data_IF_638194083050
#
_entry.id   IF_638194083050
#
_cell.length_a   1.000
_cell.length_b   1.000
_cell.length_c   1.000
_cell.angle_alpha   90.00
_cell.angle_beta   90.00
_cell.angle_gamma   90.00
#
_symmetry.space_group_name_H-M   'P 1'
#
loop_
_entity.id
_entity.type
_entity.pdbx_description
1 polymer ?
#
# COMPACT_ATOMS: atom_id res chain seq x y z
N UNK A 1 17.86 -15.53 29.50
CA UNK A 1 17.29 -14.54 28.56
C UNK A 1 18.10 -14.46 27.62
N UNK A 2 19.20 -14.42 27.05
CA UNK A 2 20.01 -14.43 26.40
C UNK A 2 20.40 -15.71 25.26
N UNK A 3 20.38 -17.04 25.35
CA UNK A 3 20.43 -17.76 24.80
C UNK A 3 19.55 -18.61 24.42
N UNK A 4 18.10 -17.62 24.66
CA UNK A 4 17.00 -18.44 23.90
C UNK A 4 16.62 -17.55 22.57
N UNK A 5 17.17 -16.47 22.47
CA UNK A 5 16.49 -14.90 21.57
C UNK A 5 17.65 -15.32 20.28
N UNK A 6 18.96 -15.65 20.21
CA UNK A 6 19.95 -16.27 19.37
C UNK A 6 19.60 -17.20 18.18
N UNK A 7 18.75 -18.12 19.11
CA UNK A 7 18.48 -19.33 17.91
C UNK A 7 17.63 -18.71 16.91
N UNK A 8 16.95 -17.92 16.87
CA UNK A 8 15.62 -17.36 16.54
C UNK A 8 16.10 -16.31 15.58
N UNK A 9 17.45 -16.30 15.12
CA UNK A 9 18.00 -15.34 14.32
C UNK A 9 17.86 -15.88 12.71
N UNK A 10 17.61 -15.00 11.86
CA UNK A 10 16.77 -15.57 10.81
C UNK A 10 15.60 -15.98 10.19
N UNK A 11 14.96 -16.21 11.28
CA UNK A 11 13.62 -17.18 11.47
C UNK A 11 12.54 -16.30 10.66
N UNK A 12 11.52 -17.11 10.23
CA UNK A 12 10.12 -16.30 10.13
C UNK A 12 9.16 -16.29 10.92
N UNK A 13 8.64 -14.47 11.21
CA UNK A 13 8.29 -14.15 11.95
C UNK A 13 6.91 -13.88 12.01
N UNK A 14 6.16 -14.02 10.47
CA UNK A 14 4.60 -13.93 10.35
C UNK A 14 3.34 -13.68 10.99
N UNK A 15 3.71 -15.26 11.75
CA UNK A 15 2.79 -15.91 12.80
C UNK A 15 2.89 -15.01 14.20
N UNK A 16 3.96 -14.43 14.41
CA UNK A 16 4.10 -13.45 16.02
C UNK A 16 3.38 -12.78 16.01
N UNK A 17 2.53 -12.90 17.53
CA UNK A 17 1.74 -11.79 17.81
C UNK A 17 2.04 -10.64 18.29
N UNK A 18 1.61 -9.39 18.05
CA UNK A 18 2.58 -7.99 18.44
C UNK A 18 1.01 -7.23 18.68
N UNK A 19 0.96 -6.12 19.47
CA UNK A 19 0.08 -5.48 19.49
C UNK A 19 -0.52 -4.55 18.02
N UNK A 20 -1.66 -5.21 17.73
CA UNK A 20 -1.83 -4.58 16.22
C UNK A 20 -2.40 -3.10 15.96
N UNK A 21 -2.47 -2.66 15.09
CA UNK A 21 -3.51 -1.42 15.13
C UNK A 21 -4.87 -0.91 14.24
N UNK A 22 -4.82 -1.58 12.89
CA UNK A 22 -5.54 -1.42 12.00
C UNK A 22 -5.42 -2.34 10.95
N UNK A 23 -6.49 -2.72 10.11
CA UNK A 23 -6.35 -3.69 8.78
C UNK A 23 -5.18 -3.15 8.10
N UNK A 24 -4.48 -4.36 7.67
CA UNK A 24 -3.07 -3.87 6.72
C UNK A 24 -3.79 -3.50 5.04
N UNK A 25 -4.43 -4.01 4.47
CA UNK A 25 -5.64 -3.59 3.29
C UNK A 25 -5.98 -2.53 2.63
N UNK A 26 -6.28 -1.54 4.32
CA UNK A 26 -6.42 -0.61 4.07
C UNK A 26 -5.95 0.89 4.38
N UNK A 27 -4.61 0.62 4.21
CA UNK A 27 -3.51 1.71 4.85
C UNK A 27 -2.93 1.76 2.67
N UNK A 28 -2.90 1.60 1.86
CA UNK A 28 -2.74 1.64 0.41
C UNK A 28 -3.13 2.88 0.08
N UNK A 29 -2.67 3.24 -0.91
CA UNK A 29 -2.62 4.43 -1.82
C UNK A 29 -3.12 5.81 -1.07
N UNK A 30 -2.27 6.47 0.01
CA UNK A 30 -3.38 7.43 0.82
C UNK A 30 -3.34 8.57 -0.17
N UNK A 31 -2.18 9.01 -1.57
CA UNK A 31 -1.96 10.28 -1.69
C UNK A 31 -1.80 9.93 -3.06
N UNK A 32 -2.94 10.04 -3.89
CA UNK A 32 -2.84 9.31 -5.06
C UNK A 32 -2.92 10.76 -5.83
N UNK A 33 -3.60 11.63 -5.18
CA UNK A 33 -3.64 12.91 -5.73
C UNK A 33 -2.19 13.56 -5.67
N UNK A 34 -1.11 12.72 -5.81
CA UNK A 34 0.07 13.28 -6.02
C UNK A 34 0.43 12.96 -7.63
N UNK A 35 0.04 11.92 -7.76
CA UNK A 35 -0.39 11.54 -9.14
C UNK A 35 -0.42 12.44 -10.04
N UNK A 36 -1.15 13.13 -10.01
CA UNK A 36 -2.56 14.23 -10.89
C UNK A 36 -2.07 15.10 -10.57
N UNK A 37 -2.82 15.80 -9.53
CA UNK A 37 -2.37 17.42 -8.87
C UNK A 37 -1.56 18.28 -9.57
N UNK A 38 0.02 17.08 -9.33
CA UNK A 38 0.48 17.97 -10.03
C UNK A 38 1.30 17.92 -11.55
N UNK A 39 0.23 17.83 -12.08
CA UNK A 39 0.79 17.77 -13.47
C UNK A 39 1.83 16.33 -14.40
N UNK A 40 2.30 15.43 -13.51
CA UNK A 40 2.49 14.70 -14.00
C UNK A 40 2.35 13.88 -15.05
N UNK A 41 0.95 13.42 -15.10
CA UNK A 41 0.37 12.71 -16.48
C UNK A 41 -0.20 14.05 -17.45
N UNK A 42 0.25 15.00 -17.35
CA UNK A 42 -0.21 15.87 -17.93
C UNK A 42 1.39 16.74 -18.47
N UNK A 43 2.43 16.28 -18.59
CA UNK A 43 3.74 16.95 -19.12
C UNK A 43 4.18 15.91 -20.29
N UNK A 44 4.13 17.19 -21.48
CA UNK A 44 5.01 16.71 -22.51
C UNK A 44 6.54 15.87 -22.65
N UNK A 45 6.81 16.77 -21.70
CA UNK A 45 8.35 16.14 -21.13
C UNK A 45 8.52 15.07 -20.22
N UNK A 46 8.80 13.54 -20.92
CA UNK A 46 9.27 12.62 -20.29
C UNK A 46 9.88 12.73 -18.68
N UNK A 47 10.61 13.37 -18.82
CA UNK A 47 11.38 13.79 -17.82
C UNK A 47 10.87 14.40 -16.40
N UNK A 48 9.93 15.21 -17.17
CA UNK A 48 8.94 15.91 -15.95
C UNK A 48 7.98 15.13 -15.50
N UNK A 49 7.38 14.12 -16.53
CA UNK A 49 6.57 12.78 -15.83
C UNK A 49 7.55 11.90 -15.19
N UNK A 50 8.26 11.81 -15.22
CA UNK A 50 9.04 10.79 -14.62
C UNK A 50 9.27 11.43 -13.26
N UNK A 51 9.80 12.71 -13.03
CA UNK A 51 9.69 13.39 -11.72
C UNK A 51 8.70 13.18 -10.87
N UNK A 52 7.65 13.66 -11.49
CA UNK A 52 6.07 13.34 -10.93
C UNK A 52 5.81 12.08 -10.17
N UNK A 53 6.22 10.75 -11.12
CA UNK A 53 6.03 9.59 -10.70
C UNK A 53 7.01 9.30 -9.62
N UNK A 54 8.23 9.70 -9.71
CA UNK A 54 9.67 9.69 -8.32
C UNK A 54 8.51 10.42 -7.49
N UNK A 55 7.91 11.61 -7.49
CA UNK A 55 7.56 12.49 -6.16
C UNK A 55 6.34 11.85 -5.51
N UNK A 56 5.50 11.01 -6.35
CA UNK A 56 4.72 10.34 -6.20
C UNK A 56 4.61 8.99 -5.01
N UNK A 57 5.92 8.13 -5.47
CA UNK A 57 6.12 6.83 -4.80
C UNK A 57 7.55 7.27 -3.50
N UNK A 58 8.08 8.86 -3.74
CA UNK A 58 8.43 9.47 -2.12
C UNK A 58 7.18 9.49 -1.49
N UNK A 59 6.46 10.16 -2.13
CA UNK A 59 5.38 10.38 -0.80
C UNK A 59 4.33 9.38 0.03
N UNK A 60 4.58 8.01 -0.30
CA UNK A 60 3.84 7.04 0.35
C UNK A 60 4.53 6.66 1.63
N UNK A 61 5.85 6.59 1.93
CA UNK A 61 6.57 6.61 3.15
C UNK A 61 6.38 6.89 3.94
N UNK A 62 6.30 8.20 4.46
CA UNK A 62 6.03 9.14 5.55
C UNK A 62 4.69 8.34 6.46
N UNK A 63 3.58 7.74 5.66
CA UNK A 63 2.29 7.80 6.62
C UNK A 63 2.89 6.63 7.23
N UNK A 64 3.04 6.65 8.11
CA UNK A 64 2.96 5.23 9.01
C UNK A 64 2.07 5.87 10.32
N UNK A 65 1.25 4.58 11.36
CA UNK A 65 0.79 5.12 12.52
C UNK A 65 2.00 5.57 13.16
N UNK A 66 1.44 6.26 14.60
CA UNK A 66 2.63 6.59 15.30
C UNK A 66 2.90 5.61 16.21
N UNK A 67 4.32 5.12 15.91
CA UNK A 67 5.27 4.14 16.99
C UNK A 67 5.23 2.61 16.29
N UNK A 68 5.67 2.21 16.71
CA UNK A 68 6.01 0.47 16.28
C UNK A 68 4.68 -0.26 16.16
N UNK A 69 3.61 -0.78 15.46
CA UNK A 69 2.62 -1.26 15.30
C UNK A 69 2.50 -2.22 13.96
N UNK A 70 2.05 -3.29 14.50
CA UNK A 70 1.98 -4.34 13.10
C UNK A 70 0.54 -3.92 12.65
N UNK A 71 0.51 -4.52 11.30
CA UNK A 71 -1.41 -4.42 10.72
C UNK A 71 -1.47 -5.80 10.97
N UNK A 72 -2.75 -5.91 10.89
CA UNK A 72 -3.41 -7.05 11.03
C UNK A 72 -3.03 -8.15 9.76
N UNK A 73 -2.40 -9.32 10.04
CA UNK A 73 -2.31 -10.08 9.02
C UNK A 73 -3.42 -10.45 8.52
N UNK A 74 -3.63 -10.24 6.87
CA UNK A 74 -4.87 -10.61 6.55
C UNK A 74 -5.20 -12.37 6.08
N UNK A 75 -6.72 -12.20 6.34
CA UNK A 75 -7.15 -14.05 6.23
C UNK A 75 -7.11 -13.88 4.60
N UNK A 76 -7.06 -15.48 4.52
CA UNK A 76 -6.60 -15.63 2.68
C UNK A 76 -8.54 -15.26 2.38
N UNK A 77 -8.65 -14.56 1.21
CA UNK A 77 -9.92 -13.73 0.40
C UNK A 77 -10.17 -12.53 1.26
N UNK A 78 -9.84 -12.25 2.30
CA UNK A 78 -9.95 -10.75 2.40
C UNK A 78 -9.60 -10.32 1.67
N UNK A 79 -10.05 -9.33 1.45
CA UNK A 79 -10.82 -7.76 0.44
C UNK A 79 -10.70 -6.55 1.10
N UNK A 80 -10.53 -5.49 0.39
CA UNK A 80 -10.47 -4.43 1.03
C UNK A 80 -11.09 -3.14 -0.96
N UNK A 81 -12.22 -2.93 -1.20
CA UNK A 81 -12.43 -1.87 -1.68
C UNK A 81 -12.86 -0.91 -1.22
N UNK A 82 -12.34 0.07 -2.10
CA UNK A 82 -12.93 2.10 -1.71
C UNK A 82 -13.06 2.78 -3.06
N UNK A 83 -13.37 3.96 -2.81
CA UNK A 83 -13.50 5.19 -3.78
C UNK A 83 -12.47 6.31 -3.22
N UNK A 84 -12.08 6.86 -4.20
CA UNK A 84 -11.64 8.56 -3.81
C UNK A 84 -12.43 8.86 -4.60
N UNK A 85 -13.07 10.54 -4.41
CA UNK A 85 -13.34 11.53 -4.64
C UNK A 85 -12.60 12.64 -4.82
N UNK A 86 -12.58 13.39 -5.93
CA UNK A 86 -11.51 14.64 -5.48
C UNK A 86 -12.13 15.83 -6.11
N UNK A 87 -11.57 16.90 -5.46
CA UNK A 87 -12.05 18.18 -5.42
C UNK A 87 -12.52 18.44 -7.14
N UNK A 88 -11.41 18.00 -8.04
CA UNK A 88 -11.98 18.31 -9.23
C UNK A 88 -13.46 17.61 -9.83
N UNK A 89 -13.87 16.81 -8.96
CA UNK A 89 -15.05 16.05 -9.07
C UNK A 89 -15.08 14.83 -10.02
N UNK A 90 -13.77 14.50 -10.35
CA UNK A 90 -13.05 12.83 -10.74
C UNK A 90 -12.63 11.99 -9.57
N UNK A 91 -13.01 10.69 -9.71
CA UNK A 91 -12.92 9.30 -9.09
C UNK A 91 -11.70 8.51 -9.58
N UNK A 92 -11.38 7.79 -8.55
CA UNK A 92 -11.08 6.21 -9.28
C UNK A 92 -10.99 5.58 -7.80
N UNK A 93 -11.29 4.00 -8.48
CA UNK A 93 -11.02 3.13 -7.75
C UNK A 93 -10.36 2.45 -7.41
N UNK A 94 -9.87 1.55 -6.27
CA UNK A 94 -9.32 0.82 -5.21
C UNK A 94 -9.73 -0.64 -4.68
N UNK A 95 -8.94 -1.84 -5.20
CA UNK A 95 -9.24 -3.00 -5.11
C UNK A 95 -8.14 -3.44 -4.55
N UNK A 96 -7.80 -4.13 -3.17
CA UNK A 96 -6.81 -5.64 -2.82
C UNK A 96 -7.54 -6.59 -2.03
N UNK A 97 -6.81 -7.94 -2.42
CA UNK A 97 -7.33 -9.06 -2.14
C UNK A 97 -5.59 -9.89 -1.57
N UNK A 98 -5.97 -10.36 -0.51
CA UNK A 98 -5.06 -11.36 0.05
C UNK A 98 -4.95 -12.87 -0.71
N UNK A 99 -4.31 -12.96 -1.99
CA UNK A 99 -4.73 -13.99 -2.66
C UNK A 99 -4.00 -15.28 -2.00
N UNK A 100 -3.02 -14.81 -0.72
CA UNK A 100 -2.27 -16.31 -0.50
C UNK A 100 -1.80 -15.77 0.79
N UNK A 101 -2.01 -16.52 1.73
CA UNK A 101 -1.57 -16.52 3.45
C UNK A 101 -0.78 -17.04 4.12
N UNK A 102 0.08 -17.98 2.74
CA UNK A 102 1.24 -18.82 3.11
C UNK A 102 2.00 -19.21 2.26
N UNK A 103 2.50 -18.50 1.39
CA UNK A 103 3.46 -17.36 1.94
C UNK A 103 2.54 -15.76 2.23
N UNK A 104 2.24 -14.85 2.62
CA UNK A 104 1.25 -13.93 2.84
C UNK A 104 1.20 -12.93 1.53
N UNK A 105 0.38 -12.93 0.53
CA UNK A 105 0.26 -12.27 -0.74
C UNK A 105 -0.67 -11.60 -0.69
N UNK A 106 -0.79 -10.16 -0.68
CA UNK A 106 -1.52 -8.87 -1.12
C UNK A 106 -1.75 -8.42 -2.70
N UNK A 107 -2.67 -8.70 -3.36
CA UNK A 107 -2.64 -7.94 -4.74
C UNK A 107 -3.62 -6.92 -4.82
N UNK A 108 -3.22 -6.00 -5.83
CA UNK A 108 -3.92 -4.73 -5.65
C UNK A 108 -3.97 -4.54 -7.11
N UNK A 109 -5.11 -3.28 -7.22
CA UNK A 109 -5.47 -2.45 -8.25
C UNK A 109 -6.15 -1.14 -8.33
N UNK A 110 -5.45 -0.02 -8.62
CA UNK A 110 -6.33 0.88 -8.84
C UNK A 110 -6.08 1.68 -9.96
N UNK A 111 -7.67 2.48 -10.52
CA UNK A 111 -7.43 3.03 -11.65
C UNK A 111 -8.42 4.65 -11.61
N UNK A 112 -7.73 5.68 -11.62
CA UNK A 112 -8.29 6.19 -12.27
C UNK A 112 -8.45 7.00 -13.63
N UNK A 113 -9.79 6.77 -14.08
CA UNK A 113 -10.35 6.70 -15.47
C UNK A 113 -9.77 8.37 -16.24
N UNK A 114 -10.51 9.53 -15.21
CA UNK A 114 -10.23 10.73 -16.02
C UNK A 114 -9.09 11.24 -16.32
N UNK A 115 -7.88 10.71 -15.64
CA UNK A 115 -6.42 10.71 -15.29
C UNK A 115 -5.72 9.66 -16.21
N UNK A 116 -6.82 8.87 -16.92
CA UNK A 116 -5.86 7.56 -17.74
C UNK A 116 -4.28 6.86 -16.61
N UNK A 117 -4.75 6.47 -15.88
CA UNK A 117 -3.97 5.85 -14.73
C UNK A 117 -4.55 4.48 -14.32
N UNK A 118 -3.60 3.58 -14.25
CA UNK A 118 -3.94 2.41 -13.77
C UNK A 118 -2.50 1.67 -13.07
N UNK A 119 -3.16 1.48 -11.59
CA UNK A 119 -1.81 0.73 -11.22
C UNK A 119 -2.54 -0.56 -10.62
N UNK A 120 -0.93 -1.36 -10.60
CA UNK A 120 -1.44 -2.89 -10.24
C UNK A 120 0.04 -3.51 -9.56
N UNK A 121 -0.11 -4.45 -8.97
CA UNK A 121 1.12 -4.93 -7.96
C UNK A 121 0.16 -6.21 -7.26
N UNK A 122 1.83 -6.63 -6.58
CA UNK A 122 1.20 -7.62 -5.54
C UNK A 122 2.49 -7.02 -4.15
N UNK A 123 2.08 -7.42 -3.09
CA UNK A 123 2.83 -7.42 -2.47
C UNK A 123 2.69 -8.67 -1.61
N UNK A 124 4.52 -9.22 -1.00
CA UNK A 124 5.00 -10.41 -0.71
C UNK A 124 5.63 -10.19 0.99
N UNK A 125 5.17 -9.73 1.36
CA UNK A 125 5.84 -9.12 2.69
C UNK A 125 6.55 -10.44 3.66
N UNK A 126 8.08 -10.98 3.62
CA UNK A 126 8.75 -11.38 4.57
C UNK A 126 9.65 -11.17 5.49
N UNK A 127 8.53 -11.39 6.80
CA UNK A 127 8.87 -11.28 8.09
C UNK A 127 10.35 -11.97 8.91
N UNK A 128 11.45 -11.37 8.79
CA UNK A 128 12.75 -12.09 9.48
C UNK A 128 12.98 -11.04 10.76
N UNK A 129 13.60 -12.33 11.62
CA UNK A 129 14.10 -11.99 13.04
C UNK A 129 15.43 -11.39 12.88
N UNK A 130 16.15 -9.87 13.03
CA UNK A 130 17.78 -10.10 13.19
C UNK A 130 18.20 -9.63 14.50
N UNK A 131 17.88 -10.42 15.82
CA UNK A 131 18.03 -10.43 17.20
C UNK A 131 17.29 -9.14 17.18
N UNK A 132 18.09 -7.80 18.14
CA UNK A 132 17.45 -6.97 18.22
C UNK A 132 16.32 -6.28 17.14
N UNK A 133 16.02 -6.45 16.21
CA UNK A 133 15.68 -6.30 14.98
C UNK A 133 14.48 -6.92 14.50
N UNK A 134 13.71 -6.89 13.71
CA UNK A 134 12.54 -7.18 12.61
C UNK A 134 12.53 -6.60 11.68
N UNK A 135 12.68 -7.12 10.40
CA UNK A 135 12.87 -6.51 8.96
C UNK A 135 11.58 -7.62 8.49
N UNK A 136 10.84 -6.32 8.03
CA UNK A 136 9.89 -7.21 6.86
C UNK A 136 10.62 -6.61 5.28
N UNK A 137 10.79 -7.85 4.62
CA UNK A 137 11.48 -7.76 3.23
C UNK A 137 10.20 -7.62 2.39
N UNK A 138 10.27 -6.26 1.23
CA UNK A 138 8.94 -6.48 0.62
C UNK A 138 9.17 -6.79 -0.40
N UNK A 139 9.31 -7.90 -1.24
CA UNK A 139 9.00 -8.73 -2.36
C UNK A 139 7.48 -8.30 -2.98
N UNK A 140 7.70 -8.07 -4.21
CA UNK A 140 6.68 -8.24 -5.18
C UNK A 140 6.69 -7.90 -6.50
N UNK A 141 5.58 -6.86 -6.97
CA UNK A 141 6.10 -5.93 -8.01
C UNK A 141 4.87 -4.97 -8.01
N UNK A 142 4.79 -3.60 -8.56
CA UNK A 142 3.86 -2.67 -8.97
C UNK A 142 4.68 -2.02 -10.07
N UNK A 143 3.31 -1.87 -10.83
CA UNK A 143 3.26 -1.08 -12.40
C UNK A 143 2.62 0.14 -12.01
N UNK A 144 2.86 1.13 -12.84
CA UNK A 144 2.00 2.63 -13.08
C UNK A 144 2.28 2.42 -14.09
N UNK A 145 1.03 2.62 -14.75
CA UNK A 145 0.75 3.05 -16.83
C UNK A 145 -0.13 4.11 -16.25
N UNK A 146 0.75 5.17 -17.13
CA UNK A 146 0.26 6.43 -17.91
C UNK A 146 -0.28 5.95 -19.32
N UNK A 147 -1.33 5.91 -19.55
CA UNK A 147 -2.12 5.02 -21.27
C UNK A 147 -2.24 6.06 -21.90
N UNK A 148 -2.56 7.10 -21.68
CA UNK A 148 -2.26 8.81 -22.38
C UNK A 148 -0.89 8.90 -23.07
N UNK A 149 0.31 8.53 -22.43
CA UNK A 149 1.74 8.54 -22.88
C UNK A 149 2.15 6.73 -23.55
N UNK A 150 1.52 5.63 -22.80
CA UNK A 150 1.54 4.48 -23.54
C UNK A 150 3.08 4.64 -22.66
N UNK A 151 3.39 4.78 -21.37
CA UNK A 151 4.61 4.31 -20.28
C UNK A 151 3.90 3.41 -19.08
N UNK A 152 4.82 2.80 -18.93
CA UNK A 152 4.40 1.96 -17.65
C UNK A 152 6.04 2.33 -16.80
N UNK A 153 5.41 2.37 -15.40
CA UNK A 153 6.46 3.06 -14.70
C UNK A 153 6.62 1.05 -13.38
N UNK A 154 7.91 0.74 -13.61
CA UNK A 154 8.20 -0.27 -12.79
C UNK A 154 8.76 0.12 -11.23
N UNK A 155 8.15 -0.48 -10.83
CA UNK A 155 8.63 0.38 -8.94
C UNK A 155 9.02 -0.89 -7.91
N UNK A 156 9.88 -0.94 -7.16
CA UNK A 156 10.56 -2.04 -6.29
C UNK A 156 10.11 -1.03 -4.73
N UNK A 157 10.15 -1.59 -3.56
CA UNK A 157 10.04 -1.45 -2.41
C UNK A 157 11.20 -1.43 -1.77
N UNK A 158 11.27 -0.68 -0.86
CA UNK A 158 12.66 -0.78 0.28
C UNK A 158 11.92 -1.60 0.96
N UNK A 159 12.94 -2.31 2.12
CA UNK A 159 12.95 -2.64 3.23
C UNK A 159 12.39 -2.09 4.62
N UNK A 160 11.83 -2.67 5.64
CA UNK A 160 11.69 -1.82 6.71
C UNK A 160 11.69 -2.61 7.78
N UNK A 161 12.45 -2.13 8.57
CA UNK A 161 12.94 -2.49 10.14
C UNK A 161 12.50 -2.16 11.17
N UNK A 162 11.89 -3.15 12.06
CA UNK A 162 11.57 -2.44 13.61
C UNK A 162 13.02 -2.58 14.17
N UNK A 163 13.57 -1.54 14.50
CA UNK A 163 14.70 -2.15 15.79
C UNK A 163 14.25 -1.45 17.39
N UNK A 164 15.31 -2.18 17.88
CA UNK A 164 15.63 -1.54 19.67
C UNK A 164 14.30 -2.66 20.22
N UNK A 165 13.78 -4.02 19.68
CA UNK A 165 12.47 -4.78 19.60
C UNK A 165 12.49 -5.32 21.29
N UNK A 166 13.87 -5.94 21.76
CA UNK A 166 14.20 -6.17 23.16
C UNK A 166 14.44 -5.06 24.09
N UNK A 167 15.85 -4.66 23.25
CA UNK A 167 16.63 -3.77 23.82
C UNK A 167 16.86 -2.48 23.82
N UNK A 168 16.49 -1.18 24.26
CA UNK A 168 16.63 0.41 23.89
C UNK A 168 15.35 0.83 23.18
N UNK A 169 15.38 2.22 22.44
CA UNK A 169 13.87 2.77 22.10
C UNK A 169 13.07 1.85 21.02
N UNK A 170 12.64 1.86 20.87
CA UNK A 170 11.67 0.98 19.27
C UNK A 170 11.95 2.33 18.15
N UNK A 171 12.00 2.10 17.27
CA UNK A 171 12.63 2.79 16.03
C UNK A 171 11.95 2.08 14.68
N UNK A 172 10.86 2.50 14.16
CA UNK A 172 10.39 2.11 12.87
C UNK A 172 11.89 2.72 11.91
N UNK A 173 12.40 1.94 10.66
CA UNK A 173 13.49 2.72 9.61
C UNK A 173 13.29 1.98 8.51
N UNK A 174 13.38 2.86 7.09
CA UNK A 174 13.24 2.29 5.67
C UNK A 174 14.94 1.91 5.64
N UNK A 175 15.11 0.96 4.93
CA UNK A 175 16.61 0.61 4.52
C UNK A 175 16.51 -0.29 2.97
N UNK A 176 17.82 -0.40 2.52
CA UNK A 176 18.01 -0.93 1.10
C UNK A 176 17.70 0.08 0.33
N UNK A 177 18.27 -0.23 -1.03
CA UNK A 177 17.68 0.33 -2.54
C UNK A 177 16.18 0.43 -2.73
N UNK A 178 15.95 1.12 -3.65
CA UNK A 178 14.64 1.01 -3.97
C UNK A 178 14.54 1.59 -5.80
N UNK A 179 13.77 1.53 -6.41
CA UNK A 179 14.43 1.82 -7.81
C UNK A 179 12.59 2.35 -8.24
N UNK A 180 12.32 3.33 -9.59
CA UNK A 180 11.14 3.43 -10.37
C UNK A 180 11.91 2.96 -11.53
N UNK A 181 11.40 2.80 -12.68
CA UNK A 181 11.64 2.58 -13.94
C UNK A 181 11.01 2.85 -15.48
N UNK A 182 11.16 3.60 -16.13
CA UNK A 182 10.18 3.77 -17.16
C UNK A 182 11.09 3.17 -18.50
N UNK A 183 11.06 1.82 -19.54
CA UNK A 183 11.95 1.87 -19.84
C UNK A 183 11.71 2.81 -21.88
N UNK A 184 10.61 2.98 -21.70
CA UNK A 184 9.88 3.76 -22.97
C UNK A 184 10.10 5.14 -22.68
N UNK A 185 10.45 5.64 -21.96
CA UNK A 185 10.83 6.80 -21.63
C UNK A 185 12.67 7.05 -21.09
N UNK A 186 13.82 6.10 -21.16
CA UNK A 186 14.85 5.86 -20.95
C UNK A 186 15.34 6.34 -19.66
N UNK A 187 14.09 6.19 -18.45
CA UNK A 187 14.45 7.08 -17.27
C UNK A 187 14.38 5.46 -16.32
N UNK A 188 15.12 6.02 -15.27
CA UNK A 188 14.96 5.41 -13.89
C UNK A 188 15.75 6.32 -12.44
N UNK A 189 14.69 5.81 -12.04
CA UNK A 189 15.05 6.54 -9.86
C UNK A 189 15.56 5.41 -9.35
N UNK A 190 16.90 5.45 -9.09
CA UNK A 190 17.75 4.51 -7.81
C UNK A 190 18.02 5.47 -6.52
N UNK A 191 17.04 4.94 -5.33
CA UNK A 191 17.14 5.88 -4.15
C UNK A 191 17.85 4.84 -2.73
N UNK A 192 18.51 5.12 -2.13
CA UNK A 192 18.88 4.59 -1.16
C UNK A 192 18.47 4.69 0.00
N UNK A 193 17.54 4.13 0.82
CA UNK A 193 17.22 4.60 2.24
C UNK A 193 18.47 4.40 3.45
N UNK A 194 19.01 5.22 4.05
CA UNK A 194 20.30 5.59 4.50
C UNK A 194 19.37 4.78 6.05
N UNK A 195 19.93 3.86 6.60
CA UNK A 195 19.83 3.15 8.02
C UNK A 195 20.83 3.66 8.38
N UNK A 196 20.88 3.35 9.62
CA UNK A 196 21.96 3.92 10.59
C UNK A 196 23.24 2.89 10.71
N UNK A 197 24.23 3.74 9.99
CA UNK A 197 26.01 3.67 10.64
C UNK A 197 26.23 4.32 11.79
N UNK A 198 27.17 3.77 12.03
CA UNK A 198 27.99 3.62 13.46
C UNK A 198 28.21 5.16 14.06
N UNK A 199 28.24 6.09 12.85
CA UNK A 199 28.40 7.67 12.94
C UNK A 199 27.57 8.54 12.69
N UNK A 200 27.39 9.36 13.38
CA UNK A 200 26.96 10.57 13.77
C UNK A 200 25.77 11.10 12.85
N UNK A 201 25.13 10.07 11.97
CA UNK A 201 23.97 10.37 10.79
C UNK A 201 22.63 10.96 11.56
N UNK A 202 21.91 11.93 10.85
CA UNK A 202 20.29 12.09 10.82
C UNK A 202 19.63 11.07 10.56
N UNK A 203 18.66 10.71 10.79
CA UNK A 203 17.70 10.07 10.50
C UNK A 203 16.53 10.03 9.60
N UNK A 204 16.51 8.94 9.09
CA UNK A 204 15.56 8.84 7.41
C UNK A 204 15.85 9.46 6.47
N UNK A 205 17.07 9.93 6.49
CA UNK A 205 17.92 10.15 4.98
C UNK A 205 18.00 9.49 3.51
N UNK A 206 17.54 10.00 2.79
CA UNK A 206 18.21 9.10 1.47
C UNK A 206 18.55 10.30 0.50
N UNK A 207 19.00 9.35 -0.13
CA UNK A 207 20.53 9.83 -1.63
C UNK A 207 19.72 8.75 -2.78
N UNK A 208 18.92 9.62 -3.74
CA UNK A 208 18.82 9.04 -5.14
C UNK A 208 19.02 9.97 -6.46
N UNK A 209 18.91 9.26 -7.02
CA UNK A 209 19.29 9.72 -8.46
C UNK A 209 18.47 9.47 -9.78
N UNK A 210 18.35 10.48 -10.30
CA UNK A 210 17.24 9.76 -11.60
C UNK A 210 18.52 9.80 -13.22
N UNK A 211 18.51 9.21 -13.51
CA UNK A 211 19.44 9.32 -14.84
C UNK A 211 18.46 8.36 -15.87
N UNK A 212 19.41 8.38 -16.85
CA UNK A 212 19.01 7.33 -18.34
C UNK A 212 20.00 6.26 -18.14
N UNK A 213 18.73 5.29 -18.36
CA UNK A 213 18.87 4.02 -18.26
C UNK A 213 20.31 3.28 -19.41
N UNK A 214 20.15 4.18 -20.81
CA UNK A 214 20.86 3.92 -21.51
C UNK A 214 22.35 4.29 -21.43
N UNK A 215 22.39 5.63 -21.30
CA UNK A 215 23.85 6.38 -20.82
C UNK A 215 24.41 6.55 -19.62
N UNK A 216 23.45 6.00 -18.70
CA UNK A 216 23.72 6.53 -16.92
C UNK A 216 23.91 7.69 -17.19
N UNK A 217 23.66 8.33 -17.57
CA UNK A 217 23.83 9.93 -17.42
C UNK A 217 22.63 10.60 -16.18
N UNK A 218 23.60 11.61 -15.04
CA UNK A 218 22.13 11.43 -13.79
C UNK A 218 21.78 12.98 -14.46
N UNK A 219 20.49 13.04 -14.55
CA UNK A 219 19.82 14.18 -14.81
C UNK A 219 19.26 15.06 -13.75
N UNK A 220 19.31 14.11 -12.49
CA UNK A 220 18.74 14.89 -11.21
C UNK A 220 18.78 14.01 -9.60
N UNK A 221 19.30 14.28 -8.73
CA UNK A 221 19.73 14.16 -7.86
C UNK A 221 18.53 14.29 -6.42
N UNK A 222 18.20 13.77 -5.85
CA UNK A 222 17.03 13.98 -4.35
C UNK A 222 17.86 13.64 -3.14
N UNK A 223 17.26 14.20 -2.61
CA UNK A 223 18.32 14.04 -0.95
C UNK A 223 17.06 14.78 -0.25
N UNK A 224 17.31 14.91 1.42
CA UNK A 224 16.38 15.10 2.20
C UNK A 224 15.80 13.71 3.34
N UNK A 225 15.20 13.96 3.70
CA UNK A 225 14.05 13.01 4.63
C UNK A 225 12.77 12.70 4.67
N UNK A 226 12.87 11.40 3.73
CA UNK A 226 11.45 10.87 3.33
C UNK A 226 10.34 10.94 4.57
N UNK A 227 10.41 11.25 5.61
CA UNK A 227 9.27 11.52 6.33
C UNK A 227 8.95 13.10 6.67
N UNK A 228 9.73 13.94 6.09
CA UNK A 228 9.71 15.10 6.17
C UNK A 228 9.69 16.36 4.82
N UNK A 229 10.82 16.32 4.57
CA UNK A 229 11.41 17.09 3.29
C UNK A 229 12.25 16.20 2.31
N UNK A 230 11.83 16.61 0.97
CA UNK A 230 12.80 16.40 0.30
C UNK A 230 12.99 16.97 -0.78
N UNK A 231 14.17 16.95 -1.41
CA UNK A 231 15.00 17.88 -2.33
C UNK A 231 14.94 17.25 -3.72
N UNK A 232 15.13 18.05 -4.40
CA UNK A 232 15.38 17.61 -6.11
C UNK A 232 16.68 18.79 -6.84
N UNK A 233 17.49 18.49 -7.43
CA UNK A 233 18.70 19.45 -7.92
C UNK A 233 18.98 18.62 -9.33
N UNK A 234 18.70 19.89 -10.44
CA UNK A 234 18.74 19.64 -12.10
C UNK A 234 20.18 19.62 -12.06
N UNK A 235 21.66 18.40 -11.60
CA UNK A 235 22.45 18.22 -12.82
C UNK A 235 23.11 18.50 -13.75
N UNK A 236 22.07 18.76 -15.12
CA UNK A 236 22.67 19.04 -16.08
C UNK A 236 23.04 20.81 -15.92
N UNK A 237 21.56 21.36 -15.56
CA UNK A 237 21.63 22.69 -15.45
C UNK A 237 22.13 23.37 -14.32
N UNK A 238 22.47 22.68 -13.56
CA UNK A 238 23.43 22.73 -12.05
C UNK A 238 22.64 23.81 -11.11
N UNK A 239 21.43 23.67 -10.86
CA UNK A 239 20.57 24.35 -9.98
C UNK A 239 21.02 24.05 -8.70
N UNK A 240 20.35 24.69 -7.88
CA UNK A 240 20.57 24.91 -6.41
C UNK A 240 18.92 23.77 -6.09
N UNK A 241 19.55 22.76 -5.10
CA UNK A 241 18.08 22.11 -4.79
C UNK A 241 16.49 23.04 -4.31
N UNK A 242 15.86 22.57 -4.99
CA UNK A 242 14.24 22.60 -4.69
C UNK A 242 13.51 21.82 -3.84
N UNK A 243 12.70 22.43 -3.04
CA UNK A 243 11.82 21.24 -2.55
C UNK A 243 10.77 20.51 -3.61
N UNK A 244 11.11 18.79 -3.30
CA UNK A 244 10.65 18.00 -4.27
C UNK A 244 8.87 17.85 -3.64
N UNK A 245 9.09 17.64 -2.29
CA UNK A 245 8.02 17.49 -1.56
C UNK A 245 8.06 17.23 0.01
N UNK A 246 7.11 17.81 0.77
CA UNK A 246 7.27 18.40 1.64
C UNK A 246 5.21 18.08 2.65
N UNK A 247 6.06 16.50 3.39
CA UNK A 247 4.90 15.90 4.16
C UNK A 247 3.64 16.59 4.65
N UNK A 248 4.69 18.05 5.66
CA UNK A 248 3.94 18.55 6.58
C UNK A 248 2.63 19.69 6.18
N UNK A 249 2.79 19.59 4.87
CA UNK A 249 1.96 20.56 3.78
C UNK A 249 0.59 19.81 3.12
N UNK A 250 0.93 18.48 3.19
CA UNK A 250 -0.19 17.62 2.35
C UNK A 250 -1.06 17.00 2.74
N UNK A 251 -2.39 17.06 2.35
CA UNK A 251 -3.47 16.72 2.72
C UNK A 251 -3.58 15.12 2.45
N UNK A 252 -3.67 14.09 3.26
CA UNK A 252 -4.36 13.02 2.72
C UNK A 252 -5.78 13.04 2.27
N UNK A 253 -6.01 12.39 1.14
CA UNK A 253 -7.36 12.11 0.34
C UNK A 253 -7.96 11.09 0.66
N UNK A 254 -9.14 10.98 2.07
CA UNK A 254 -10.04 10.01 2.11
C UNK A 254 -10.57 9.28 1.62
N UNK A 255 -10.21 7.55 1.63
CA UNK A 255 -10.81 6.46 1.08
C UNK A 255 -12.47 6.46 1.34
N UNK A 256 -12.94 6.87 0.83
CA UNK A 256 -14.85 6.76 0.36
C UNK A 256 -15.35 5.09 0.80
N UNK A 257 -15.48 4.57 1.42
CA UNK A 257 -15.73 2.87 1.54
C UNK A 257 -17.16 2.83 2.31
N UNK A 258 -18.02 2.16 1.50
CA UNK A 258 -19.49 1.73 2.00
C UNK A 258 -20.01 1.47 3.14
N UNK A 259 -20.61 1.75 3.90
CA UNK A 259 -21.11 1.75 5.33
C UNK A 259 -21.04 0.44 5.26
N UNK A 260 -21.17 -0.89 7.19
CA UNK A 260 -20.75 -1.94 7.31
C UNK A 260 -21.62 -2.63 6.75
N UNK A 261 -23.24 -1.88 6.45
CA UNK A 261 -24.86 -3.10 6.22
C UNK A 261 -24.32 -3.01 4.56
N UNK A 262 -23.55 -2.50 4.11
CA UNK A 262 -23.27 -2.44 2.61
C UNK A 262 -21.73 -3.28 2.41
N UNK A 263 -21.00 -4.20 3.47
CA UNK A 263 -19.82 -4.52 3.22
C UNK A 263 -20.25 -5.86 3.43
N UNK A 264 -19.76 -6.69 2.50
CA UNK A 264 -19.82 -8.38 2.58
C UNK A 264 -18.94 -8.68 3.84
N UNK A 265 -19.08 -10.27 4.38
CA UNK A 265 -18.22 -10.55 5.36
C UNK A 265 -16.82 -10.44 5.46
N UNK A 266 -16.51 -11.05 4.69
CA UNK A 266 -14.71 -10.72 4.15
C UNK A 266 -14.21 -9.29 3.64
N UNK A 267 -15.05 -8.13 3.80
CA UNK A 267 -14.35 -6.83 3.18
C UNK A 267 -13.29 -6.32 4.62
N UNK A 268 -12.58 -5.20 4.36
CA UNK A 268 -11.57 -5.69 6.05
C UNK A 268 -12.15 -4.74 6.49
N UNK A 269 -12.77 -3.87 6.47
CA UNK A 269 -13.45 -3.12 7.56
C UNK A 269 -14.24 -3.97 8.48
N UNK A 270 -15.49 -4.45 8.09
CA UNK A 270 -16.21 -5.62 8.36
C UNK A 270 -15.86 -6.42 8.86
N UNK A 271 -14.85 -7.65 8.68
CA UNK A 271 -14.04 -8.93 9.03
C UNK A 271 -13.79 -8.08 10.01
N UNK A 272 -12.97 -7.27 10.36
CA UNK A 272 -12.44 -6.50 11.43
C UNK A 272 -12.71 -5.59 12.59
N UNK A 273 -13.85 -5.66 12.54
CA UNK A 273 -14.77 -4.24 13.25
C UNK A 273 -14.57 -4.46 15.01
N UNK A 274 -14.89 -5.98 14.92
CA UNK A 274 -15.09 -6.13 16.68
C UNK A 274 -13.93 -6.03 17.19
N UNK A 275 -12.52 -6.63 16.73
CA UNK A 275 -11.27 -6.20 16.70
C UNK A 275 -10.76 -5.15 17.33
N UNK A 276 -11.09 -4.55 16.29
CA UNK A 276 -10.59 -2.86 15.95
C UNK A 276 -11.40 -2.04 17.13
N UNK A 277 -12.87 -2.45 17.30
CA UNK A 277 -13.44 -1.49 18.45
C UNK A 277 -12.28 -2.14 19.73
N UNK A 278 -12.00 -3.03 20.16
CA UNK A 278 -11.79 -3.77 21.16
C UNK A 278 -10.18 -3.36 21.70
N UNK A 279 -9.56 -2.73 20.51
CA UNK A 279 -8.43 -2.33 20.37
C UNK A 279 -8.30 -0.98 20.76
N UNK A 280 -9.34 0.00 20.59
CA UNK A 280 -9.84 1.37 20.83
C UNK A 280 -9.87 1.22 22.19
N UNK A 281 -11.05 0.52 22.80
CA UNK A 281 -11.60 0.91 24.06
C UNK A 281 -10.57 -0.03 25.10
N UNK A 282 -9.26 -0.34 24.36
CA UNK A 282 -8.02 -0.95 25.44
C UNK A 282 -8.55 -2.09 25.89
N UNK A 283 -9.82 -2.87 25.17
CA UNK A 283 -9.65 -4.44 25.81
C UNK A 283 -8.85 -5.24 25.22
N UNK A 284 -7.95 -5.81 25.76
CA UNK A 284 -7.41 -6.73 25.05
C UNK A 284 -7.14 -8.18 24.90
N UNK A 285 -8.32 -8.84 25.94
CA UNK A 285 -9.04 -9.58 26.30
C UNK A 285 -9.89 -10.10 25.13
N UNK A 286 -11.27 -8.90 24.99
CA UNK A 286 -12.22 -9.12 24.20
C UNK A 286 -11.25 -9.32 22.85
N UNK A 287 -10.14 -7.93 21.98
CA UNK A 287 -9.75 -8.06 21.26
C UNK A 287 -9.02 -9.52 20.74
N UNK A 288 -8.23 -9.88 21.68
CA UNK A 288 -7.67 -11.59 21.21
C UNK A 288 -8.57 -12.45 21.34
N UNK A 289 -9.93 -12.55 21.87
CA UNK A 289 -10.72 -13.24 21.94
C UNK A 289 -11.69 -12.70 20.39
N UNK A 290 -11.65 -11.95 19.88
CA UNK A 290 -12.51 -11.74 18.22
C UNK A 290 -11.32 -11.87 17.41
N UNK A 291 -9.97 -11.80 17.87
CA UNK A 291 -9.10 -12.12 16.86
C UNK A 291 -8.97 -13.73 16.60
N UNK A 292 -8.74 -14.34 17.66
CA UNK A 292 -9.00 -15.76 17.81
C UNK A 292 -10.05 -16.52 16.58
N UNK A 293 -11.11 -15.93 17.04
CA UNK A 293 -12.48 -16.46 16.35
C UNK A 293 -12.13 -16.69 14.73
N UNK A 294 -11.47 -15.13 14.22
CA UNK A 294 -11.49 -14.55 13.55
C UNK A 294 -10.39 -16.24 12.34
N UNK A 295 -9.40 -15.96 13.34
CA UNK A 295 -7.76 -16.99 12.82
C UNK A 295 -8.26 -18.80 13.00
N UNK A 296 -9.49 -18.91 14.17
CA UNK A 296 -9.95 -20.48 13.71
C UNK A 296 -10.72 -20.99 12.68
N UNK A 297 -11.61 -19.52 12.45
CA UNK A 297 -12.38 -19.80 10.68
C UNK A 297 -11.70 -20.18 9.82
N UNK A 298 -10.43 -19.45 9.81
CA UNK A 298 -9.43 -19.16 8.45
C UNK A 298 -8.92 -20.79 8.75
N UNK A 299 -8.19 -21.77 9.88
CA UNK A 299 -7.85 -22.74 9.86
C UNK A 299 -8.48 -23.88 9.81
N UNK A 300 -10.27 -23.73 10.14
CA UNK A 300 -11.44 -24.44 9.64
C UNK A 300 -11.25 -24.35 8.01
N UNK A 301 -11.32 -23.03 7.56
CA UNK A 301 -10.95 -23.17 5.91
C UNK A 301 -10.05 -23.96 5.28
N UNK A 302 -9.04 -23.88 5.83
CA UNK A 302 -7.97 -24.78 5.19
C UNK A 302 -8.37 -25.94 5.26
N UNK A 303 -8.50 -26.83 6.43
CA UNK A 303 -9.23 -28.05 6.66
C UNK A 303 -9.82 -28.37 5.75
N UNK A 304 -10.25 -27.68 5.49
CA UNK A 304 -11.99 -28.24 4.49
C UNK A 304 -11.39 -27.99 3.43
N UNK A 305 -10.61 -27.28 2.76
CA UNK A 305 -10.03 -27.45 1.13
C UNK A 305 -9.49 -28.66 1.16
N UNK A 306 -8.66 -28.90 1.96
CA UNK A 306 -7.08 -29.70 2.14
C UNK A 306 -8.58 -31.06 2.02
N UNK A 307 -9.37 -31.49 2.78
CA UNK A 307 -10.22 -32.47 2.85
C UNK A 307 -10.79 -32.76 1.49
N UNK A 308 -11.31 -31.63 1.18
CA UNK A 308 -12.14 -31.22 -0.32
C UNK A 308 -11.37 -31.66 -1.68
N UNK A 309 -10.13 -31.70 -1.69
CA UNK A 309 -9.06 -31.14 -2.30
C UNK A 309 -9.69 -30.30 -3.12
N UNK A 310 -9.76 -29.07 -2.78
CA UNK A 310 -9.93 -27.81 -3.59
C UNK A 310 -9.34 -26.77 -3.26
N UNK A 311 -8.72 -25.94 -4.25
CA UNK A 311 -8.16 -24.33 -4.09
C UNK A 311 -8.39 -23.11 -3.72
N UNK A 312 -7.81 -22.33 -3.39
CA UNK A 312 -8.54 -21.28 -3.48
C UNK A 312 -8.68 -20.24 -4.42
N UNK A 313 -9.31 -20.21 -4.79
CA UNK A 313 -9.45 -19.28 -6.17
C UNK A 313 -9.91 -17.80 -5.71
N UNK A 314 -8.94 -16.68 -6.06
CA UNK A 314 -9.29 -15.12 -5.86
C UNK A 314 -10.28 -14.89 -6.50
N UNK A 315 -11.16 -13.79 -5.72
CA UNK A 315 -12.25 -13.23 -6.75
C UNK A 315 -11.82 -12.53 -7.68
N UNK A 316 -10.93 -11.12 -7.32
CA UNK A 316 -10.29 -10.17 -8.38
C UNK A 316 -9.10 -10.58 -9.03
N UNK A 317 -8.27 -11.50 -8.47
CA UNK A 317 -6.88 -11.31 -9.07
C UNK A 317 -6.60 -12.43 -9.89
N UNK A 318 -5.71 -13.19 -10.36
CA UNK A 318 -4.90 -14.58 -11.02
C UNK A 318 -3.51 -14.63 -10.86
N UNK A 319 -3.19 -15.20 -10.57
CA UNK A 319 -2.01 -15.71 -11.10
C UNK A 319 -1.37 -16.28 -12.16
N UNK A 320 -0.70 -15.31 -13.12
CA UNK A 320 0.08 -15.49 -14.12
C UNK A 320 1.39 -15.97 -14.53
N UNK A 321 1.71 -16.69 -15.73
CA UNK A 321 2.69 -17.20 -16.07
C UNK A 321 4.04 -16.70 -15.72
N UNK A 322 3.97 -15.58 -15.69
CA UNK A 322 5.24 -14.68 -14.90
C UNK A 322 5.23 -15.02 -13.30
N UNK A 323 4.51 -15.42 -12.85
CA UNK A 323 4.42 -15.60 -11.56
C UNK A 323 3.98 -14.63 -10.45
N UNK A 324 3.51 -13.74 -10.78
CA UNK A 324 2.52 -12.39 -10.82
C UNK A 324 1.14 -12.41 -10.37
N UNK A 325 0.73 -12.26 -9.16
CA UNK A 325 -0.78 -11.71 -9.48
C UNK A 325 -1.05 -10.99 -10.10
N UNK A 326 -2.05 -10.77 -11.31
CA UNK A 326 -2.52 -9.78 -12.07
C UNK A 326 -3.97 -9.47 -11.97
N UNK A 327 -4.50 -8.42 -12.50
CA UNK A 327 -6.11 -8.74 -12.01
C UNK A 327 -7.09 -9.09 -12.99
N UNK A 328 -7.89 -9.86 -12.58
CA UNK A 328 -8.77 -10.53 -13.83
C UNK A 328 -9.70 -9.41 -14.56
N UNK A 329 -9.80 -8.27 -14.38
CA UNK A 329 -9.82 -7.11 -15.37
C UNK A 329 -9.01 -6.91 -16.20
N UNK A 330 -8.60 -6.92 -17.29
CA UNK A 330 -7.28 -6.97 -18.43
C UNK A 330 -7.23 -5.13 -18.04
N UNK A 331 -6.47 -4.78 -18.11
CA UNK A 331 -6.10 -3.20 -18.13
C UNK A 331 -6.33 -2.52 -19.75
N UNK A 332 -5.51 -3.60 -20.93
CA UNK A 332 -6.12 -3.09 -22.04
C UNK A 332 -7.41 -3.21 -22.84
N UNK A 333 -8.41 -3.62 -21.61
CA UNK A 333 -9.86 -4.12 -22.17
C UNK A 333 -10.53 -3.08 -21.52
N UNK A 334 -9.96 -1.82 -20.35
CA UNK A 334 -10.27 -0.72 -20.23
C UNK A 334 -10.64 0.50 -20.69
N UNK A 335 -11.75 0.82 -21.19
CA UNK A 335 -12.02 1.83 -22.11
C UNK A 335 -11.45 3.47 -21.92
N UNK A 336 -11.06 3.85 -23.02
CA UNK A 336 -10.25 4.81 -22.90
C UNK A 336 -11.37 6.23 -22.24
N UNK A 337 -12.29 6.18 -22.56
CA UNK A 337 -13.36 7.13 -23.21
C UNK A 337 -13.54 6.96 -21.27
N UNK A 338 -13.29 7.79 -20.50
CA UNK A 338 -13.17 7.93 -18.70
C UNK A 338 -14.55 7.50 -18.22
N UNK A 339 -15.75 7.94 -18.84
CA UNK A 339 -16.92 7.42 -18.08
C UNK A 339 -17.47 6.12 -18.17
N UNK A 340 -17.04 5.66 -19.49
CA UNK A 340 -17.04 4.17 -19.93
C UNK A 340 -16.06 3.47 -18.88
N UNK A 341 -14.88 3.73 -18.87
CA UNK A 341 -13.56 3.25 -17.83
C UNK A 341 -14.65 3.07 -16.53
N UNK A 342 -14.85 4.38 -16.24
CA UNK A 342 -15.78 4.03 -14.77
C UNK A 342 -16.42 3.17 -14.34
N UNK A 343 -17.35 3.02 -15.48
CA UNK A 343 -18.51 2.39 -15.06
C UNK A 343 -17.78 1.03 -15.24
N UNK A 344 -17.31 0.97 -16.06
CA UNK A 344 -16.52 -0.78 -15.76
C UNK A 344 -15.89 -1.22 -15.00
N UNK A 345 -15.10 -0.47 -14.39
CA UNK A 345 -14.40 -0.71 -13.26
C UNK A 345 -14.79 -0.55 -12.09
N UNK A 346 -15.90 0.27 -11.75
CA UNK A 346 -16.50 0.46 -10.59
C UNK A 346 -17.77 -0.94 -11.16
N UNK A 347 -18.13 -1.00 -11.57
CA UNK A 347 -18.91 -2.31 -11.65
C UNK A 347 -18.27 -3.95 -11.20
N UNK A 348 -17.15 -3.81 -11.80
CA UNK A 348 -16.28 -5.15 -11.67
C UNK A 348 -15.75 -4.86 -9.92
N UNK A 349 -15.35 -3.67 -9.52
CA UNK A 349 -14.80 -3.63 -8.30
C UNK A 349 -15.97 -3.67 -7.00
N UNK A 350 -17.13 -2.84 -7.06
CA UNK A 350 -18.13 -2.82 -6.38
C UNK A 350 -19.50 -3.80 -6.46
N UNK A 351 -19.56 -4.68 -7.63
CA UNK A 351 -20.82 -5.53 -7.92
C UNK A 351 -20.64 -6.52 -6.28
N UNK A 352 -21.83 -6.99 -5.60
CA UNK A 352 -21.77 -8.09 -4.58
C UNK A 352 -22.63 -9.08 -5.06
N UNK A 353 -21.97 -10.52 -4.84
CA UNK A 353 -22.57 -11.27 -5.02
C UNK A 353 -24.42 -11.62 -5.52
N UNK A 354 -24.97 -10.94 -4.89
CA UNK A 354 -26.26 -10.80 -5.49
C UNK A 354 -26.83 -10.16 -6.66
N UNK A 355 -25.77 -9.02 -6.92
CA UNK A 355 -25.69 -8.76 -8.22
C UNK A 355 -26.11 -6.89 -8.36
N UNK A 356 -26.11 -6.56 -7.05
CA UNK A 356 -26.36 -5.34 -6.85
C UNK A 356 -25.17 -4.30 -6.79
N UNK A 357 -24.82 -3.19 -6.93
CA UNK A 357 -23.89 -2.69 -6.52
C UNK A 357 -23.99 -1.75 -5.39
N UNK A 358 -22.68 -2.26 -4.20
CA UNK A 358 -22.48 -1.06 -3.02
C UNK A 358 -22.79 -0.03 -3.46
N UNK A 359 -23.78 0.28 -2.17
CA UNK A 359 -24.44 1.55 -2.28
C UNK A 359 -23.64 2.84 -1.20
N UNK A 360 -22.68 3.62 -1.52
CA UNK A 360 -21.65 4.37 -1.11
C UNK A 360 -22.40 5.83 -0.45
N UNK A 361 -23.56 5.83 -0.45
CA UNK A 361 -24.47 7.12 0.16
C UNK A 361 -25.52 6.78 1.22
N UNK A 362 -25.67 5.37 1.93
CA UNK A 362 -25.94 5.07 2.76
C UNK A 362 -25.46 5.30 3.69
N UNK A 363 -25.54 6.27 5.22
CA UNK A 363 -25.16 6.21 6.36
C UNK A 363 -24.49 5.04 7.26
N UNK A 364 -23.73 4.98 7.41
CA UNK A 364 -22.94 4.06 8.39
C UNK A 364 -23.94 3.90 10.27
N UNK A 365 -24.48 3.18 10.36
CA UNK A 365 -25.46 2.06 10.95
C UNK A 365 -24.62 1.57 12.32
N UNK A 366 -23.54 0.84 11.67
CA UNK A 366 -23.13 -0.04 12.82
C UNK A 366 -22.69 0.82 14.23
N UNK A 367 -23.00 0.47 15.18
CA UNK A 367 -22.15 0.92 16.25
C UNK A 367 -20.70 0.88 16.68
N UNK A 368 -20.14 -0.37 15.96
CA UNK A 368 -18.78 -0.83 15.88
C UNK A 368 -17.92 0.41 15.21
N UNK A 369 -18.58 0.22 14.11
CA UNK A 369 -17.75 0.94 13.04
C UNK A 369 -17.56 2.55 13.02
N UNK A 370 -19.15 3.20 13.89
CA UNK A 370 -19.00 4.88 14.54
C UNK A 370 -18.04 4.96 15.99
N UNK A 371 -18.12 3.73 16.44
CA UNK A 371 -17.32 4.10 17.32
C UNK A 371 -15.38 4.03 16.91
N UNK A 372 -15.54 3.27 15.98
CA UNK A 372 -14.11 3.61 15.59
C UNK A 372 -13.74 4.59 14.43
N UNK A 373 -14.46 4.98 13.50
CA UNK A 373 -14.39 6.00 12.59
C UNK A 373 -14.56 7.14 12.78
N UNK A 374 -14.64 7.58 14.61
CA UNK A 374 -15.20 9.10 15.41
C UNK A 374 -16.10 9.69 14.01
N UNK A 375 -16.91 9.14 13.13
CA UNK A 375 -17.81 9.96 12.38
C UNK A 375 -19.17 10.28 13.36
N UNK A 376 -19.12 11.38 14.27
CA UNK A 376 -20.47 11.71 14.54
C UNK A 376 -21.80 11.54 13.62
N UNK A 377 -22.62 11.18 13.85
CA UNK A 377 -23.58 11.38 12.64
C UNK A 377 -23.84 12.57 12.63
N UNK A 378 -24.10 12.69 11.18
CA UNK A 378 -24.36 14.53 10.64
C UNK A 378 -25.32 14.88 11.32
N UNK A 379 -25.11 16.17 12.17
CA UNK A 379 -25.88 16.87 13.04
C UNK A 379 -27.05 17.56 12.44
N UNK A 380 -28.63 16.89 12.74
CA UNK A 380 -29.80 17.24 12.12
C UNK A 380 -29.75 18.86 12.10
#
# INVERSE_FOLDING_TARGET
MYHGFASHVGRDMTGADTPESRPSLTQYHPLPHVLFGHSANKADDPVKRFIGVVKYYMSGWHIHPKGVKKPYNPVLGEFFRSKYAFSDGTNAYFIAEQVSHHPPITAMFYNSPDHHITIEGDLRPKSRFFGNSVGMILEGYAKIHFDNWKETYEVTYPNMYARGILFGKMVLELGETASVTCKESDLMFEVEFKTKGLIWGTYNQIAGKIRRISTREVLHEITGNWQTTMYIADKVRKTEPVVLFDSRKEQVVPQLVACAAEQEPHESRNLWKHVTKAIKDSDLDAATTYKSAIEEEQRQGVKKREAEKTRFTPRFFQLEIDGNYHPKMLIKDIPHDPQQAGEQVSKWIFSRPDGQMQDFDKPETDPVVLAVTGVSPPRN
#
